data_IF_801497120771
#
_entry.id   IF_801497120771
#
_cell.length_a   1.000
_cell.length_b   1.000
_cell.length_c   1.000
_cell.angle_alpha   90.00
_cell.angle_beta   90.00
_cell.angle_gamma   90.00
#
_symmetry.space_group_name_H-M   'P 1'
#
loop_
_entity.id
_entity.type
_entity.pdbx_description
1 polymer ?
#
# COMPACT_ATOMS: atom_id res chain seq x y z
N UNK A 1 -9.82 -9.61 24.28
CA UNK A 1 -9.90 -9.71 22.64
C UNK A 1 -11.19 -9.13 21.96
N UNK A 2 -10.71 -7.64 21.38
CA UNK A 2 -12.26 -7.28 20.66
C UNK A 2 -13.02 -8.16 19.93
N UNK A 3 -14.44 -8.14 20.47
CA UNK A 3 -15.27 -9.03 19.20
C UNK A 3 -15.13 -9.27 18.00
N UNK A 4 -14.77 -9.88 17.15
CA UNK A 4 -14.70 -10.03 15.51
C UNK A 4 -16.24 -9.22 14.79
N UNK A 5 -17.30 -9.16 15.78
CA UNK A 5 -18.07 -8.57 15.64
C UNK A 5 -17.77 -6.90 14.89
N UNK A 6 -16.87 -6.47 16.00
CA UNK A 6 -17.03 -5.11 15.42
C UNK A 6 -16.17 -4.46 14.95
N UNK A 7 -15.44 -5.46 13.83
CA UNK A 7 -14.47 -5.12 12.55
C UNK A 7 -15.64 -6.20 11.53
N UNK A 8 -16.31 -6.45 11.77
CA UNK A 8 -17.18 -7.00 10.70
C UNK A 8 -18.53 -5.75 9.94
N UNK A 9 -18.79 -5.18 11.59
CA UNK A 9 -19.69 -4.34 11.43
C UNK A 9 -19.49 -2.89 10.81
N UNK A 10 -18.11 -2.37 11.24
CA UNK A 10 -17.32 -1.31 10.73
C UNK A 10 -17.42 -1.20 9.04
N UNK A 11 -16.76 -3.02 8.76
CA UNK A 11 -16.87 -2.92 7.32
C UNK A 11 -17.80 -2.76 6.49
N UNK A 12 -19.05 -3.30 7.19
CA UNK A 12 -20.43 -3.31 6.72
C UNK A 12 -20.71 -2.29 6.59
N UNK A 13 -20.59 -1.23 7.41
CA UNK A 13 -20.99 0.05 7.53
C UNK A 13 -20.08 1.29 6.46
N UNK A 14 -18.97 0.73 6.70
CA UNK A 14 -18.31 2.15 5.67
C UNK A 14 -18.02 1.10 4.15
N UNK A 15 -17.55 0.07 3.82
CA UNK A 15 -16.61 -0.67 2.66
C UNK A 15 -17.84 -1.24 2.10
N UNK A 16 -19.27 -1.03 2.57
CA UNK A 16 -20.26 -1.84 1.21
C UNK A 16 -20.75 -0.74 0.30
N UNK A 17 -20.08 -1.39 -1.21
CA UNK A 17 -20.68 -0.82 -2.07
C UNK A 17 -21.80 -1.54 -2.78
N UNK A 18 -22.70 -0.59 -3.18
CA UNK A 18 -24.14 -0.73 -3.85
C UNK A 18 -24.99 -1.29 -2.66
N UNK A 19 -26.10 -2.32 -2.84
CA UNK A 19 -26.97 -3.25 -2.22
C UNK A 19 -26.13 -4.69 -1.75
N UNK A 20 -25.02 -5.11 -2.18
CA UNK A 20 -24.84 -6.37 -1.89
C UNK A 20 -24.07 -6.94 -0.59
N UNK A 21 -24.46 -7.80 0.22
CA UNK A 21 -24.23 -7.92 1.85
C UNK A 21 -22.79 -8.74 1.95
N UNK A 22 -22.10 -7.95 2.73
CA UNK A 22 -20.67 -8.54 2.84
C UNK A 22 -20.49 -9.62 3.78
N UNK A 23 -19.80 -10.75 3.24
CA UNK A 23 -19.90 -12.03 4.22
C UNK A 23 -18.67 -11.53 5.25
N UNK A 24 -18.59 -12.38 6.44
CA UNK A 24 -17.80 -12.06 7.49
C UNK A 24 -16.39 -11.94 7.41
N UNK A 25 -16.06 -13.07 5.92
CA UNK A 25 -14.82 -13.46 5.95
C UNK A 25 -14.16 -12.58 5.40
N UNK A 26 -15.55 -11.79 4.35
CA UNK A 26 -14.58 -10.44 3.19
C UNK A 26 -14.27 -9.02 4.19
N UNK A 27 -15.51 -9.16 5.34
CA UNK A 27 -15.35 -8.06 5.83
C UNK A 27 -14.08 -8.25 7.07
N UNK A 28 -13.73 -9.73 7.50
CA UNK A 28 -12.27 -9.41 8.53
C UNK A 28 -11.03 -9.61 7.60
N UNK A 29 -10.97 -9.80 6.28
CA UNK A 29 -9.58 -9.82 5.62
C UNK A 29 -8.96 -8.80 5.56
N UNK A 30 -9.75 -7.40 5.41
CA UNK A 30 -9.03 -6.04 5.18
C UNK A 30 -8.63 -5.74 7.01
N UNK A 31 -9.58 -6.44 8.09
CA UNK A 31 -9.31 -5.96 9.31
C UNK A 31 -7.83 -6.45 9.77
N UNK A 32 -7.62 -7.59 9.33
CA UNK A 32 -6.44 -8.50 9.86
C UNK A 32 -4.88 -7.54 9.10
N UNK A 33 -5.20 -7.37 7.91
CA UNK A 33 -4.13 -6.38 7.32
C UNK A 33 -3.99 -4.77 8.19
N UNK A 34 -4.97 -4.27 7.98
CA UNK A 34 -5.03 -2.73 9.23
C UNK A 34 -4.21 -3.06 10.53
N UNK A 35 -4.38 -3.95 11.21
CA UNK A 35 -3.79 -4.51 12.45
C UNK A 35 -2.28 -5.01 12.11
N UNK A 36 -2.02 -5.90 10.87
CA UNK A 36 -0.77 -6.00 10.48
C UNK A 36 0.08 -4.60 10.49
N UNK A 37 -0.41 -3.61 10.11
CA UNK A 37 -0.14 -2.19 9.83
C UNK A 37 0.08 -1.39 11.12
N UNK A 38 -0.84 -1.62 11.58
CA UNK A 38 -0.66 -0.47 13.07
C UNK A 38 0.65 -1.36 13.77
N UNK A 39 0.31 -2.74 13.51
CA UNK A 39 1.50 -3.22 14.74
C UNK A 39 3.33 -3.40 13.82
N UNK A 40 2.64 -2.77 12.89
CA UNK A 40 4.38 -2.83 12.00
C UNK A 40 4.74 -3.93 11.35
N UNK A 41 4.01 -4.62 11.55
CA UNK A 41 4.41 -5.89 10.54
C UNK A 41 4.53 -5.65 9.33
N UNK A 42 3.30 -5.24 8.79
CA UNK A 42 3.11 -4.57 7.64
C UNK A 42 3.32 -3.21 7.25
N UNK A 43 4.62 -2.76 6.16
CA UNK A 43 4.67 -1.17 5.94
C UNK A 43 2.99 -0.47 5.92
N UNK A 44 2.45 -0.87 4.62
CA UNK A 44 1.49 -0.19 4.28
C UNK A 44 0.27 -1.38 3.72
N UNK A 45 -0.76 -0.87 3.59
CA UNK A 45 -2.28 -1.95 2.77
C UNK A 45 -2.52 -0.91 2.13
N UNK A 46 -2.41 -1.92 0.27
CA UNK A 46 -3.25 -1.37 -0.34
C UNK A 46 -4.02 -1.56 -0.58
N UNK A 47 -5.69 -0.90 -0.43
CA UNK A 47 -6.68 -1.56 -0.29
C UNK A 47 -7.08 -1.82 -1.80
N UNK A 48 -7.40 -2.50 -2.32
CA UNK A 48 -8.28 -3.10 -3.55
C UNK A 48 -9.10 -4.60 -3.55
N UNK A 49 -10.05 -4.67 -2.03
CA UNK A 49 -11.22 -6.00 -1.63
C UNK A 49 -12.33 -5.54 -2.89
N UNK A 50 -12.51 -4.28 -2.80
CA UNK A 50 -13.97 -3.88 -4.00
C UNK A 50 -13.74 -2.53 -4.48
N UNK A 51 -14.72 -1.81 -5.19
CA UNK A 51 -14.84 -0.51 -5.62
C UNK A 51 -15.10 0.37 -4.52
N UNK A 52 -14.85 0.52 -3.12
CA UNK A 52 -14.59 1.01 -2.16
C UNK A 52 -14.19 2.69 -2.18
N UNK A 53 -14.54 3.84 -2.35
CA UNK A 53 -13.48 4.96 -2.30
C UNK A 53 -12.77 5.11 -1.24
N UNK A 54 -11.37 6.35 -1.81
CA UNK A 54 -10.77 6.72 -0.45
C UNK A 54 -11.71 7.00 0.77
N UNK A 55 -12.78 7.79 0.56
CA UNK A 55 -13.28 8.35 1.52
C UNK A 55 -13.84 6.96 2.39
N UNK A 56 -14.31 6.25 1.74
CA UNK A 56 -15.13 4.92 2.55
C UNK A 56 -13.98 4.36 3.24
N UNK A 57 -12.75 4.27 2.76
CA UNK A 57 -11.38 3.87 3.25
C UNK A 57 -11.41 4.38 4.64
N UNK A 58 -11.52 5.58 4.60
CA UNK A 58 -10.82 6.35 5.61
C UNK A 58 -12.20 6.40 6.57
N UNK A 59 -13.47 6.58 6.23
CA UNK A 59 -14.50 6.35 7.15
C UNK A 59 -14.48 4.78 7.89
N UNK A 60 -14.54 3.93 7.10
CA UNK A 60 -13.44 2.41 8.01
C UNK A 60 -12.51 2.51 8.57
N UNK A 61 -11.62 3.38 8.69
CA UNK A 61 -10.11 2.99 9.36
C UNK A 61 -10.63 3.93 10.82
N UNK A 62 -11.59 5.20 10.70
CA UNK A 62 -11.86 6.33 11.40
C UNK A 62 -12.84 5.07 12.45
N UNK A 63 -13.98 4.59 11.97
CA UNK A 63 -14.64 3.43 12.34
C UNK A 63 -14.23 2.56 13.16
N UNK A 64 -12.86 2.09 13.17
CA UNK A 64 -11.90 1.04 13.83
C UNK A 64 -11.33 1.87 14.98
N UNK A 65 -10.51 3.10 14.64
CA UNK A 65 -10.36 4.05 15.44
C UNK A 65 -11.26 4.60 16.66
N UNK A 66 -12.05 4.69 16.34
CA UNK A 66 -13.48 4.90 17.03
C UNK A 66 -13.62 3.95 17.87
N UNK A 67 -13.49 2.75 17.92
CA UNK A 67 -14.23 1.31 18.16
C UNK A 67 -12.70 1.42 19.36
N UNK A 68 -11.63 1.85 18.87
CA UNK A 68 -10.29 1.50 19.87
C UNK A 68 -10.08 0.07 19.63
N UNK A 69 -9.72 -0.29 18.18
CA UNK A 69 -9.60 -1.37 17.41
C UNK A 69 -8.05 -1.49 17.04
N UNK A 70 -7.56 -0.01 16.62
CA UNK A 70 -6.20 0.40 16.12
C UNK A 70 -6.23 1.50 16.22
N UNK A 71 -4.81 1.83 16.45
CA UNK A 71 -4.03 3.26 16.40
C UNK A 71 -4.69 4.25 15.86
N UNK A 72 -4.57 5.40 16.54
CA UNK A 72 -4.87 7.28 15.81
C UNK A 72 -3.68 7.24 15.16
N UNK A 73 -2.18 6.63 15.10
CA UNK A 73 -1.65 6.95 14.21
C UNK A 73 -1.29 6.45 13.00
N UNK A 74 -2.59 5.43 12.49
CA UNK A 74 -3.08 5.09 10.70
C UNK A 74 -3.78 6.08 10.22
N UNK A 75 -3.31 6.18 8.88
CA UNK A 75 -3.86 7.26 8.16
C UNK A 75 -4.18 6.86 6.34
N UNK A 76 -5.32 7.38 5.98
CA UNK A 76 -5.51 6.57 4.71
C UNK A 76 -4.61 7.88 3.78
N UNK A 77 -3.92 7.42 3.13
CA UNK A 77 -3.30 7.83 1.59
C UNK A 77 -3.96 7.86 0.26
N UNK A 78 -4.08 8.52 -0.49
CA UNK A 78 -4.42 8.34 -1.99
C UNK A 78 -3.20 8.58 -2.42
N UNK A 79 -2.30 7.58 -3.40
CA UNK A 79 -1.51 7.61 -4.27
C UNK A 79 -2.11 7.45 -6.01
N UNK A 80 -2.66 8.52 -6.80
CA UNK A 80 -2.46 7.77 -7.91
C UNK A 80 -4.07 7.39 -8.57
N UNK A 81 -5.25 7.45 -7.85
CA UNK A 81 -6.41 7.07 -7.28
C UNK A 81 -6.74 5.90 -6.85
N UNK A 82 -5.42 5.08 -6.23
CA UNK A 82 -5.62 3.62 -5.06
C UNK A 82 -5.20 4.34 -3.75
N UNK A 83 -6.06 3.99 -2.66
CA UNK A 83 -6.10 3.97 -1.34
C UNK A 83 -4.43 3.11 -0.46
N UNK A 84 -4.17 3.58 0.38
CA UNK A 84 -3.61 3.03 1.06
C UNK A 84 -3.91 3.36 2.61
N UNK A 85 -3.35 2.35 3.12
CA UNK A 85 -3.43 2.60 5.10
C UNK A 85 -2.51 2.15 5.22
N UNK A 86 -1.66 3.43 5.94
CA UNK A 86 -0.02 3.54 6.22
C UNK A 86 0.07 4.47 7.59
N UNK A 87 0.98 3.70 8.24
CA UNK A 87 1.54 4.34 9.65
C UNK A 87 2.23 5.68 8.92
N UNK A 88 2.36 7.03 8.99
CA UNK A 88 3.34 7.49 8.25
C UNK A 88 4.86 7.90 9.25
N UNK A 89 4.67 7.53 10.32
CA UNK A 89 5.82 7.73 11.48
C UNK A 89 6.73 6.67 11.06
N UNK A 90 6.14 5.03 10.66
CA UNK A 90 6.97 4.33 10.05
C UNK A 90 7.41 4.19 8.98
N UNK A 91 6.53 5.00 8.02
CA UNK A 91 6.30 5.18 6.24
C UNK A 91 7.86 6.08 6.14
N UNK A 92 7.57 7.06 7.03
CA UNK A 92 8.83 8.06 6.90
C UNK A 92 9.80 7.77 7.38
N UNK A 93 9.98 6.64 8.32
CA UNK A 93 11.65 5.49 8.76
C UNK A 93 11.86 4.93 7.71
N UNK A 94 10.89 3.62 7.44
CA UNK A 94 11.30 3.18 5.75
C UNK A 94 11.54 3.93 4.55
N UNK A 95 11.42 5.00 4.52
CA UNK A 95 11.69 5.72 3.21
C UNK A 95 13.03 6.35 3.42
N UNK A 96 13.34 6.76 4.42
CA UNK A 96 14.59 7.05 4.87
C UNK A 96 15.64 6.17 5.43
N UNK A 97 15.42 5.16 5.43
CA UNK A 97 16.17 3.93 5.57
C UNK A 97 16.65 3.49 4.07
N UNK A 98 15.87 3.41 2.94
CA UNK A 98 16.18 3.62 1.99
C UNK A 98 16.52 4.61 1.08
N UNK A 99 16.48 6.09 1.45
CA UNK A 99 17.35 6.72 1.14
C UNK A 99 18.79 6.91 1.38
N UNK A 100 19.00 6.13 2.81
CA UNK A 100 20.40 5.97 3.12
C UNK A 100 20.61 4.64 2.11
N UNK A 101 20.45 4.08 2.01
CA UNK A 101 20.81 2.60 1.55
C UNK A 101 21.08 2.85 -0.04
N UNK A 102 20.46 3.33 -0.27
CA UNK A 102 20.28 3.63 -1.83
C UNK A 102 20.46 2.77 -2.83
N UNK A 103 19.82 1.46 -2.71
CA UNK A 103 19.67 -0.24 -3.13
C UNK A 103 18.07 -0.43 -3.16
N UNK A 104 17.87 -1.06 -4.28
CA UNK A 104 16.52 -1.34 -4.33
C UNK A 104 16.84 -2.52 -4.99
N UNK A 105 16.56 -4.02 -4.84
CA UNK A 105 16.52 -4.90 -6.29
C UNK A 105 14.90 -4.99 -6.44
N UNK A 106 15.43 -5.11 -8.00
CA UNK A 106 14.19 -5.12 -9.02
C UNK A 106 13.94 -6.34 -9.73
N UNK A 107 12.96 -7.01 -9.89
CA UNK A 107 12.59 -7.67 -11.44
C UNK A 107 12.42 -6.58 -12.55
N UNK A 108 13.64 -6.43 -13.43
CA UNK A 108 13.80 -5.62 -14.21
C UNK A 108 12.53 -6.81 -15.99
N UNK A 109 12.04 -5.68 -15.88
CA UNK A 109 10.55 -6.12 -17.05
C UNK A 109 10.47 -5.35 -18.17
N UNK A 110 11.68 -4.98 -18.96
CA UNK A 110 11.61 -4.05 -20.13
C UNK A 110 11.38 -5.14 -21.31
N UNK A 111 10.45 -4.05 -22.00
CA UNK A 111 10.18 -4.86 -23.71
C UNK A 111 11.29 -5.40 -23.68
N UNK A 112 12.73 -4.83 -23.88
CA UNK A 112 13.62 -5.37 -24.76
C UNK A 112 14.37 -6.85 -24.19
N UNK A 113 13.69 -7.50 -22.44
CA UNK A 113 14.18 -8.53 -22.29
C UNK A 113 13.53 -9.84 -22.74
N UNK A 114 14.13 -11.16 -23.20
CA UNK A 114 13.27 -11.99 -23.45
C UNK A 114 12.75 -12.48 -22.62
N UNK A 115 13.13 -12.15 -20.79
CA UNK A 115 12.48 -12.70 -19.84
C UNK A 115 12.58 -11.54 -18.80
N UNK A 116 11.95 -11.97 -17.68
CA UNK A 116 12.38 -10.88 -16.60
C UNK A 116 13.59 -11.18 -15.46
N UNK A 117 14.49 -10.37 -15.14
CA UNK A 117 15.76 -10.86 -14.88
C UNK A 117 15.81 -9.89 -13.67
N UNK A 118 16.25 -10.28 -11.91
CA UNK A 118 16.75 -9.79 -10.98
C UNK A 118 17.93 -8.97 -10.96
N UNK A 119 17.55 -7.35 -11.04
CA UNK A 119 18.76 -6.72 -10.38
C UNK A 119 18.49 -5.93 -9.77
N UNK A 120 19.74 -4.77 -9.26
CA UNK A 120 19.88 -4.05 -8.65
C UNK A 120 19.25 -2.24 -9.87
N UNK A 121 18.13 -1.87 -8.95
CA UNK A 121 17.66 -0.69 -9.70
C UNK A 121 18.65 0.77 -9.44
N UNK A 122 19.41 0.68 -10.44
CA UNK A 122 20.08 2.67 -10.50
C UNK A 122 19.55 3.48 -9.54
N UNK A 123 19.87 4.40 -8.59
CA UNK A 123 19.60 4.86 -7.32
C UNK A 123 18.65 6.22 -8.10
N UNK A 124 19.52 6.32 -9.19
CA UNK A 124 18.91 7.61 -9.90
C UNK A 124 17.47 8.04 -10.87
N UNK A 125 17.37 6.55 -10.86
CA UNK A 125 15.59 6.02 -11.76
C UNK A 125 14.68 6.22 -10.53
N UNK A 126 15.09 6.38 -9.22
CA UNK A 126 14.05 6.16 -7.79
C UNK A 126 14.11 7.22 -6.64
N UNK A 127 15.56 7.90 -6.91
CA UNK A 127 15.74 8.48 -5.37
C UNK A 127 14.75 10.01 -5.04
N UNK A 128 14.59 10.35 -6.84
CA UNK A 128 13.83 11.78 -6.58
C UNK A 128 12.36 11.73 -6.11
N UNK A 129 11.88 10.13 -6.60
CA UNK A 129 10.37 9.83 -6.56
C UNK A 129 10.24 9.59 -4.54
N UNK A 130 11.27 8.87 -4.27
CA UNK A 130 11.02 9.07 -2.86
C UNK A 130 11.46 9.97 -2.04
N UNK A 131 12.48 11.00 -2.29
CA UNK A 131 12.44 11.83 -1.56
C UNK A 131 11.21 12.88 -1.99
N UNK A 132 10.73 12.99 -2.92
CA UNK A 132 9.48 13.89 -3.59
C UNK A 132 8.34 13.16 -2.91
N UNK A 133 8.46 12.04 -2.65
CA UNK A 133 7.53 11.28 -1.59
C UNK A 133 7.32 11.32 -0.08
N UNK A 134 8.58 11.42 0.53
CA UNK A 134 8.93 11.42 1.45
C UNK A 134 8.47 13.21 2.28
N UNK A 135 8.80 14.21 1.38
CA UNK A 135 8.77 15.19 1.38
C UNK A 135 6.80 15.73 1.36
N UNK A 136 6.27 15.09 0.48
CA UNK A 136 4.90 15.21 0.62
C UNK A 136 4.29 14.83 1.87
N UNK A 137 4.88 13.19 2.47
CA UNK A 137 4.21 12.76 4.11
C UNK A 137 4.49 13.60 5.11
N UNK A 138 5.89 15.10 5.29
CA UNK A 138 6.48 15.68 5.92
C UNK A 138 5.55 16.43 6.14
N UNK A 139 4.88 17.43 5.03
CA UNK A 139 4.18 18.44 5.05
C UNK A 139 2.93 18.37 5.55
N UNK A 140 2.32 16.76 5.26
CA UNK A 140 1.12 15.93 5.76
C UNK A 140 0.96 15.75 7.93
N UNK A 141 2.10 15.87 8.01
CA UNK A 141 2.54 15.33 9.06
C UNK A 141 1.97 16.52 10.56
N UNK A 142 1.33 17.16 10.24
CA UNK A 142 0.59 17.83 11.53
C UNK A 142 -0.45 17.09 11.90
N UNK A 143 -0.68 17.49 12.86
CA UNK A 143 -1.36 15.96 13.65
C UNK A 143 -3.54 16.46 13.03
N UNK A 144 -3.56 15.25 12.25
CA UNK A 144 -5.12 15.65 11.11
C UNK A 144 -6.02 15.93 12.39
N UNK A 145 -6.38 16.97 12.68
CA UNK A 145 -8.04 16.46 13.23
C UNK A 145 -8.72 15.43 12.64
N UNK A 146 -9.54 15.07 13.84
CA UNK A 146 -10.21 13.96 13.96
C UNK A 146 -11.29 14.22 13.06
N UNK A 147 -11.06 14.17 11.39
CA UNK A 147 -12.01 14.82 10.70
C UNK A 147 -11.98 14.51 9.73
N UNK A 148 -10.06 15.31 8.76
CA UNK A 148 -9.63 15.23 7.65
C UNK A 148 -9.71 14.38 6.73
N UNK A 149 -9.56 14.75 5.07
CA UNK A 149 -9.59 14.20 4.34
C UNK A 149 -8.64 13.05 3.68
N UNK A 150 -8.52 11.87 3.24
CA UNK A 150 -7.45 11.18 3.24
C UNK A 150 -6.15 12.48 2.50
N UNK A 151 -5.18 11.85 2.64
CA UNK A 151 -3.77 12.84 2.44
C UNK A 151 -3.91 12.15 0.44
N UNK A 152 -4.04 13.03 -0.06
CA UNK A 152 -4.12 12.99 -1.30
C UNK A 152 -2.31 13.18 -2.01
N UNK A 153 -2.23 12.38 -2.63
CA UNK A 153 -0.78 12.46 -3.17
C UNK A 153 -1.08 12.98 -4.45
N UNK A 154 -0.36 14.48 -5.49
CA UNK A 154 -1.34 15.02 -6.38
C UNK A 154 -0.79 14.24 -7.74
N UNK A 155 -2.05 13.89 -8.56
CA UNK A 155 -1.65 13.23 -9.98
C UNK A 155 -0.86 13.82 -10.81
N UNK A 156 -0.17 14.67 -10.98
CA UNK A 156 0.85 14.87 -11.59
C UNK A 156 2.14 14.00 -11.55
N UNK A 157 2.44 13.92 -10.07
CA UNK A 157 3.56 12.93 -9.64
C UNK A 157 3.71 12.09 -10.09
N UNK A 158 2.61 11.25 -10.10
CA UNK A 158 2.18 9.83 -10.79
C UNK A 158 2.50 9.46 -12.27
N UNK A 159 2.09 10.44 -13.21
CA UNK A 159 2.74 10.46 -14.40
C UNK A 159 4.53 10.28 -14.74
N UNK A 160 5.30 10.67 -13.97
CA UNK A 160 6.11 10.59 -13.96
C UNK A 160 7.35 9.37 -13.32
N UNK A 161 6.09 8.71 -12.26
CA UNK A 161 6.61 8.07 -11.47
C UNK A 161 6.35 6.13 -11.93
N UNK A 162 7.54 5.80 -11.78
CA UNK A 162 7.53 3.95 -11.94
C UNK A 162 6.16 3.59 -10.49
N UNK A 163 5.27 3.50 -10.98
CA UNK A 163 3.84 3.02 -9.66
C UNK A 163 4.04 1.65 -9.52
N UNK A 164 4.71 0.93 -10.29
CA UNK A 164 4.69 -0.91 -9.73
C UNK A 164 6.37 -0.91 -9.12
N UNK A 165 7.22 -0.16 -9.16
CA UNK A 165 8.28 -0.31 -8.15
C UNK A 165 8.06 0.66 -6.73
N UNK A 166 7.05 1.84 -7.08
CA UNK A 166 6.65 3.02 -6.15
C UNK A 166 5.99 1.82 -4.78
N UNK A 167 4.81 1.66 -5.35
CA UNK A 167 3.63 0.49 -4.76
C UNK A 167 4.73 -0.80 -4.05
N UNK A 168 5.75 -1.41 -5.09
CA UNK A 168 6.16 -2.34 -4.31
C UNK A 168 7.04 -2.24 -3.02
N UNK A 169 7.80 -0.85 -3.29
CA UNK A 169 8.62 -0.22 -2.44
C UNK A 169 7.87 -0.09 -0.40
N UNK A 170 6.40 0.76 -1.05
CA UNK A 170 5.42 0.79 0.18
C UNK A 170 4.64 -0.10 0.77
N UNK A 171 4.40 -1.58 -0.39
CA UNK A 171 3.93 -2.44 -0.21
C UNK A 171 4.60 -3.48 1.17
N UNK A 172 6.60 -3.03 1.26
CA UNK A 172 7.10 -4.24 1.65
C UNK A 172 7.98 -4.75 0.75
N UNK A 173 7.68 -5.03 -0.19
CA UNK A 173 8.06 -6.41 -1.05
C UNK A 173 9.34 -6.32 -1.34
N UNK A 174 10.02 -7.66 -1.01
CA UNK A 174 11.78 -7.81 -0.84
C UNK A 174 12.32 -7.50 -2.45
N UNK A 175 11.26 -7.54 -3.26
CA UNK A 175 11.69 -7.23 -5.09
C UNK A 175 10.91 -6.31 -5.43
N UNK A 176 10.38 -6.16 -5.93
CA UNK A 176 9.90 -5.08 -6.96
C UNK A 176 10.17 -5.17 -8.30
N UNK A 177 9.11 -4.65 -9.22
CA UNK A 177 9.13 -4.83 -10.83
C UNK A 177 9.64 -3.18 -11.04
N UNK A 178 10.06 -3.05 -12.42
CA UNK A 178 10.60 -1.65 -12.44
C UNK A 178 10.44 -2.48 -13.98
N UNK A 179 10.31 -1.32 -15.24
CA UNK A 179 10.59 -1.00 -16.64
C UNK A 179 10.92 0.29 -16.56
N UNK A 180 11.67 0.82 -17.68
CA UNK A 180 12.23 1.97 -18.08
C UNK A 180 10.49 2.99 -19.23
N UNK A 181 10.00 3.74 -17.88
CA UNK A 181 9.05 4.33 -18.76
C UNK A 181 9.11 5.54 -19.56
N UNK A 182 10.66 6.10 -19.42
CA UNK A 182 10.99 6.81 -20.79
C UNK A 182 11.08 6.02 -22.42
N UNK A 183 11.42 4.95 -22.15
CA UNK A 183 11.55 4.22 -23.39
C UNK A 183 10.10 3.44 -23.86
N UNK A 184 9.11 3.21 -22.93
CA UNK A 184 8.30 2.19 -23.34
C UNK A 184 7.34 1.85 -21.64
N UNK A 185 6.05 1.61 -22.52
CA UNK A 185 5.49 0.97 -21.27
C UNK A 185 4.68 -0.18 -21.35
N UNK A 186 5.33 -1.09 -22.30
CA UNK A 186 5.55 -2.64 -23.21
C UNK A 186 6.14 -3.39 -22.12
N UNK A 187 6.08 -4.40 -22.22
CA UNK A 187 7.01 -4.85 -20.58
C UNK A 187 6.88 -6.77 -21.22
N UNK A 188 8.05 -7.48 -21.03
CA UNK A 188 8.32 -8.90 -21.36
C UNK A 188 7.21 -9.98 -20.59
N UNK A 189 6.36 -9.24 -19.49
CA UNK A 189 5.29 -10.47 -19.10
C UNK A 189 4.16 -10.54 -20.13
N UNK A 190 4.00 -9.16 -20.95
CA UNK A 190 2.83 -9.53 -21.68
C UNK A 190 1.91 -10.70 -22.44
N UNK A 191 1.02 -10.82 -22.24
CA UNK A 191 0.60 -12.02 -23.03
C UNK A 191 0.94 -13.62 -21.99
N UNK A 192 1.65 -13.26 -20.72
CA UNK A 192 2.51 -14.04 -20.23
C UNK A 192 1.33 -14.84 -19.52
N UNK A 193 0.80 -15.99 -19.40
CA UNK A 193 -0.15 -16.66 -18.51
C UNK A 193 0.33 -16.25 -16.89
N UNK A 194 -0.71 -16.02 -16.41
CA UNK A 194 -0.63 -15.76 -14.57
C UNK A 194 -0.72 -17.21 -14.14
N UNK A 195 0.66 -17.48 -13.52
CA UNK A 195 0.24 -18.59 -12.35
C UNK A 195 0.33 -17.89 -10.73
N UNK A 196 -0.94 -18.97 -10.05
CA UNK A 196 -1.01 -18.98 -8.68
C UNK A 196 -0.56 -19.66 -7.90
N UNK A 197 0.71 -19.15 -7.33
CA UNK A 197 1.44 -20.43 -6.52
C UNK A 197 0.73 -19.95 -4.98
N UNK A 198 0.17 -20.84 -4.49
CA UNK A 198 0.37 -20.52 -2.73
C UNK A 198 1.05 -21.13 -1.69
N UNK A 199 1.64 -19.90 -0.83
CA UNK A 199 2.66 -20.83 -0.13
C UNK A 199 1.29 -20.33 1.44
N UNK A 200 1.97 -21.69 2.32
CA UNK A 200 1.32 -21.05 3.92
C UNK A 200 2.40 -21.59 4.44
N UNK A 201 2.42 -20.88 5.63
CA UNK A 201 3.52 -21.30 6.79
C UNK A 201 2.86 -21.41 8.03
N UNK A 202 2.91 -21.81 8.84
CA UNK A 202 2.42 -22.50 10.34
C UNK A 202 3.27 -22.21 11.44
N UNK A 203 3.31 -21.66 12.24
CA UNK A 203 3.66 -21.33 13.41
C UNK A 203 3.86 -22.49 14.43
N UNK A 204 4.71 -23.80 14.76
CA UNK A 204 4.58 -24.05 15.90
C UNK A 204 4.46 -23.33 17.14
N UNK A 205 3.79 -23.44 17.90
CA UNK A 205 4.28 -23.01 19.36
C UNK A 205 5.01 -24.19 19.94
N UNK A 206 6.14 -23.67 20.73
CA UNK A 206 6.79 -24.75 21.77
C UNK A 206 6.34 -24.29 22.88
#
# INVERSE_FOLDING_TARGET
MASPELFVTAARKCLRTGKKHLADTVCLNPAAQVLAVDLGLKPALLYDSNTASAEQVQNYLKSLQAAQLVSQSLQTMVLCDNSLIVNPSLTITNLRELLVRRTVTVVDVCHSLEQPVITELPWKAIGDTIQTLLDHMKQSGQPLEMGSSPHCVEKRHCESWNLCTLFGILLGYPTTYWFDQSKSFENCLAMTPLVVTKAMASWQAG
#
